data_IF_585742970486
#
_entry.id   IF_585742970486
#
_cell.length_a   1.000
_cell.length_b   1.000
_cell.length_c   1.000
_cell.angle_alpha   90.00
_cell.angle_beta   90.00
_cell.angle_gamma   90.00
#
_symmetry.space_group_name_H-M   'P 1'
#
loop_
_entity.id
_entity.type
_entity.pdbx_description
1 polymer ?
#
# COMPACT_ATOMS: atom_id res chain seq x y z
N UNK A 1 -12.85 -25.84 25.99
CA UNK A 1 -13.35 -25.55 24.18
C UNK A 1 -14.40 -24.43 24.30
N UNK A 2 -14.61 -23.17 24.70
CA UNK A 2 -15.38 -22.43 24.44
C UNK A 2 -15.81 -22.48 23.29
N UNK A 3 -17.29 -22.50 22.82
CA UNK A 3 -17.77 -22.58 21.63
C UNK A 3 -18.23 -21.04 22.23
N UNK A 4 -17.67 -20.10 21.51
CA UNK A 4 -18.02 -18.49 21.42
C UNK A 4 -19.65 -18.90 20.17
N UNK A 5 -20.54 -18.78 21.59
CA UNK A 5 -21.91 -19.18 21.25
C UNK A 5 -21.78 -17.78 20.80
N UNK A 6 -22.44 -16.89 19.34
CA UNK A 6 -23.01 -16.43 18.52
C UNK A 6 -24.04 -15.73 19.30
N UNK A 7 -24.24 -14.12 19.76
CA UNK A 7 -25.14 -13.62 20.14
C UNK A 7 -25.86 -13.39 19.40
N UNK A 8 -27.44 -13.11 19.55
CA UNK A 8 -28.39 -13.06 18.72
C UNK A 8 -28.13 -11.39 18.13
N UNK A 9 -27.63 -10.43 18.59
CA UNK A 9 -27.48 -9.55 18.19
C UNK A 9 -26.01 -9.47 17.07
N UNK A 10 -25.28 -10.12 17.24
CA UNK A 10 -24.31 -10.83 16.51
C UNK A 10 -24.36 -10.94 15.39
N UNK A 11 -25.34 -12.01 15.32
CA UNK A 11 -25.87 -12.21 14.05
C UNK A 11 -26.69 -12.44 13.07
N UNK A 12 -27.67 -11.01 13.89
CA UNK A 12 -28.43 -10.13 12.89
C UNK A 12 -27.55 -8.92 12.14
N UNK A 13 -26.77 -8.56 13.32
CA UNK A 13 -25.66 -7.94 12.20
C UNK A 13 -24.45 -8.10 11.13
N UNK A 14 -24.70 -9.73 11.25
CA UNK A 14 -23.61 -10.55 10.19
C UNK A 14 -24.69 -10.83 9.01
N UNK A 15 -26.04 -10.87 9.48
CA UNK A 15 -27.29 -11.17 8.52
C UNK A 15 -27.51 -9.32 7.39
N UNK A 16 -27.40 -8.63 8.41
CA UNK A 16 -26.94 -7.45 7.63
C UNK A 16 -26.06 -7.02 6.71
N UNK A 17 -24.99 -7.33 7.43
CA UNK A 17 -24.02 -6.65 6.44
C UNK A 17 -23.81 -8.12 5.08
N UNK A 18 -24.16 -9.65 5.30
CA UNK A 18 -24.68 -10.04 4.12
C UNK A 18 -25.52 -9.29 3.17
N UNK A 19 -26.40 -9.32 3.60
CA UNK A 19 -27.39 -8.92 3.10
C UNK A 19 -26.91 -7.52 2.11
N UNK A 20 -26.29 -6.82 2.38
CA UNK A 20 -25.40 -5.95 2.10
C UNK A 20 -24.19 -6.14 1.30
N UNK A 21 -23.80 -7.49 0.94
CA UNK A 21 -22.82 -8.15 0.21
C UNK A 21 -21.24 -7.57 0.89
N UNK A 22 -21.08 -6.55 1.96
CA UNK A 22 -19.86 -6.45 2.56
C UNK A 22 -18.77 -7.73 2.39
N UNK A 23 -17.83 -7.35 2.67
CA UNK A 23 -16.77 -8.37 2.17
C UNK A 23 -16.56 -8.52 3.42
N UNK A 24 -16.00 -10.20 3.94
CA UNK A 24 -15.58 -10.90 4.77
C UNK A 24 -14.52 -10.12 5.68
N UNK A 25 -13.79 -8.89 5.32
CA UNK A 25 -12.46 -8.59 6.08
C UNK A 25 -13.45 -7.12 6.76
N UNK A 26 -14.49 -5.92 6.26
CA UNK A 26 -14.78 -5.80 6.68
C UNK A 26 -16.19 -5.90 7.45
N UNK A 27 -16.73 -6.97 7.36
CA UNK A 27 -17.16 -7.92 8.24
C UNK A 27 -16.63 -8.03 9.33
N UNK A 28 -15.74 -8.67 9.70
CA UNK A 28 -14.35 -9.02 10.63
C UNK A 28 -14.07 -7.68 11.73
N UNK A 29 -13.89 -6.57 10.87
CA UNK A 29 -13.49 -4.77 11.35
C UNK A 29 -14.55 -4.45 11.94
N UNK A 30 -16.43 -4.71 11.39
CA UNK A 30 -17.00 -4.31 12.23
C UNK A 30 -17.73 -4.34 13.28
N UNK A 31 -17.25 -6.11 13.29
CA UNK A 31 -17.63 -7.17 14.54
C UNK A 31 -16.54 -6.78 15.97
N UNK A 32 -14.97 -7.15 15.34
CA UNK A 32 -13.85 -6.67 16.43
C UNK A 32 -14.23 -5.04 16.83
N UNK A 33 -14.96 -4.08 15.59
CA UNK A 33 -15.23 -2.80 16.83
C UNK A 33 -16.38 -2.86 18.03
N UNK A 34 -17.76 -3.48 17.64
CA UNK A 34 -18.86 -3.56 18.46
C UNK A 34 -18.37 -4.60 19.38
N UNK A 35 -17.31 -5.65 19.22
CA UNK A 35 -16.72 -6.47 20.41
C UNK A 35 -16.13 -5.23 21.65
N UNK A 36 -15.18 -4.20 20.71
CA UNK A 36 -14.55 -3.28 21.57
C UNK A 36 -15.37 -2.37 22.54
N UNK A 37 -16.53 -1.93 21.82
CA UNK A 37 -17.44 -1.17 22.34
C UNK A 37 -18.31 -1.66 23.78
N UNK A 38 -18.67 -2.86 23.48
CA UNK A 38 -18.87 -3.88 23.87
C UNK A 38 -18.11 -4.11 25.33
N UNK A 39 -16.94 -4.36 25.43
CA UNK A 39 -16.43 -4.35 26.38
C UNK A 39 -15.77 -3.07 26.75
N UNK A 40 -15.80 -2.11 26.57
CA UNK A 40 -16.05 -0.91 27.34
C UNK A 40 -17.22 -0.49 28.23
N UNK A 41 -18.31 -0.67 27.32
CA UNK A 41 -19.85 -0.81 28.16
C UNK A 41 -19.50 -1.51 29.22
N UNK A 42 -18.91 -2.52 29.28
CA UNK A 42 -19.41 -3.72 30.18
C UNK A 42 -20.96 -4.69 30.52
N UNK A 43 -21.90 -3.95 29.06
CA UNK A 43 -23.29 -4.77 28.88
C UNK A 43 -23.38 -4.70 27.31
N UNK A 44 -24.45 -4.96 26.77
CA UNK A 44 -24.56 -5.49 25.62
C UNK A 44 -24.82 -3.90 24.74
N UNK A 45 -24.48 -3.77 23.53
CA UNK A 45 -24.52 -2.26 22.70
C UNK A 45 -25.85 -1.84 22.50
N UNK A 46 -26.81 -2.44 22.39
CA UNK A 46 -28.24 -2.18 22.05
C UNK A 46 -28.78 -1.28 23.27
N UNK A 47 -28.29 -1.48 24.57
CA UNK A 47 -28.45 -0.50 25.50
C UNK A 47 -27.87 0.70 25.99
N UNK A 48 -27.05 1.09 24.39
CA UNK A 48 -26.11 2.10 24.63
C UNK A 48 -27.16 3.25 24.59
N UNK A 49 -26.15 4.83 25.45
CA UNK A 49 -27.24 5.46 25.40
C UNK A 49 -26.12 6.66 24.66
N UNK A 50 -26.87 8.07 24.26
CA UNK A 50 -25.76 8.91 23.52
C UNK A 50 -24.43 9.65 24.47
N UNK A 51 -24.60 9.60 25.69
CA UNK A 51 -23.52 9.71 26.51
C UNK A 51 -22.46 8.46 26.51
N UNK A 52 -22.62 7.27 26.42
CA UNK A 52 -21.90 6.26 26.18
C UNK A 52 -21.22 6.43 25.12
N UNK A 53 -22.18 6.98 24.14
CA UNK A 53 -21.09 6.80 22.46
C UNK A 53 -20.21 7.98 22.64
N UNK A 54 -20.37 9.08 23.31
CA UNK A 54 -19.71 10.40 23.77
C UNK A 54 -18.57 9.54 24.46
N UNK A 55 -18.63 9.45 25.22
CA UNK A 55 -17.46 8.59 26.40
C UNK A 55 -16.82 8.19 25.54
N UNK A 56 -17.00 7.05 24.58
CA UNK A 56 -16.34 5.84 24.06
C UNK A 56 -15.13 6.54 22.80
N UNK A 57 -15.96 7.63 22.51
CA UNK A 57 -15.31 8.30 21.50
C UNK A 57 -14.27 9.27 21.97
N UNK A 58 -14.55 9.51 23.40
CA UNK A 58 -13.21 9.86 24.45
C UNK A 58 -12.04 9.28 24.72
N UNK A 59 -12.35 8.16 24.91
CA UNK A 59 -11.52 6.79 25.82
C UNK A 59 -10.73 6.80 24.45
N UNK A 60 -11.08 6.43 23.52
CA UNK A 60 -10.36 5.91 21.88
C UNK A 60 -9.86 7.40 21.79
N UNK A 61 -9.93 8.17 22.07
CA UNK A 61 -8.50 9.65 21.63
C UNK A 61 -7.67 9.54 23.34
N UNK A 62 -7.57 9.12 24.62
CA UNK A 62 -7.08 9.26 25.23
C UNK A 62 -6.28 8.13 25.41
N UNK A 63 -6.51 6.82 25.11
CA UNK A 63 -5.35 5.80 24.30
C UNK A 63 -4.79 6.07 23.56
N UNK A 64 -4.59 6.94 23.23
CA UNK A 64 -3.29 7.38 21.98
C UNK A 64 -3.48 6.89 20.63
N UNK A 65 -4.76 6.17 20.30
CA UNK A 65 -5.03 5.47 19.17
C UNK A 65 -5.14 6.85 18.05
N UNK A 66 -4.63 6.51 17.07
CA UNK A 66 -4.84 6.79 15.51
C UNK A 66 -5.70 7.28 15.00
N UNK A 67 -5.80 8.65 14.63
CA UNK A 67 -7.15 8.66 13.73
C UNK A 67 -8.18 7.91 12.92
N UNK A 68 -7.19 6.83 11.84
CA UNK A 68 -7.44 6.22 11.10
C UNK A 68 -8.14 5.21 11.49
N UNK A 69 -7.64 5.01 13.01
CA UNK A 69 -7.99 3.65 13.66
C UNK A 69 -9.57 4.15 14.38
N UNK A 70 -9.36 5.28 14.97
CA UNK A 70 -10.57 5.48 15.53
C UNK A 70 -11.71 5.64 14.60
N UNK A 71 -11.90 6.19 13.34
CA UNK A 71 -12.32 6.46 13.08
C UNK A 71 -12.92 5.10 11.98
N UNK A 72 -12.46 4.07 11.77
CA UNK A 72 -12.13 2.78 11.52
C UNK A 72 -13.29 2.32 12.21
N UNK A 73 -13.13 2.05 13.45
CA UNK A 73 -13.78 1.48 14.72
C UNK A 73 -15.19 2.23 15.22
N UNK A 74 -15.41 3.47 14.70
CA UNK A 74 -16.58 4.16 15.03
C UNK A 74 -17.56 4.21 13.61
N UNK A 75 -16.85 3.63 12.59
CA UNK A 75 -17.53 3.29 11.63
C UNK A 75 -18.09 1.56 11.67
N UNK A 76 -17.43 1.33 12.53
CA UNK A 76 -18.01 -0.48 12.40
C UNK A 76 -19.66 -0.20 13.75
N UNK A 77 -19.00 0.70 14.66
CA UNK A 77 -20.51 0.95 15.87
C UNK A 77 -21.24 1.74 15.30
N UNK A 78 -21.21 2.76 14.15
CA UNK A 78 -22.00 3.31 13.41
C UNK A 78 -22.46 2.51 12.65
N UNK A 79 -22.53 1.45 11.92
CA UNK A 79 -23.17 0.32 10.97
C UNK A 79 -24.29 -0.41 12.13
N UNK A 80 -23.65 -0.50 13.60
CA UNK A 80 -24.73 -1.60 14.22
C UNK A 80 -25.51 -0.11 14.49
N UNK A 81 -25.70 0.98 15.24
CA UNK A 81 -26.14 1.79 15.24
C UNK A 81 -27.29 1.55 13.84
N UNK A 82 -27.07 2.64 13.35
CA UNK A 82 -27.88 2.91 12.14
C UNK A 82 -28.28 1.42 11.13
N UNK A 83 -27.83 0.47 11.11
CA UNK A 83 -28.43 -0.23 10.06
C UNK A 83 -29.30 -1.57 10.90
N UNK A 84 -28.50 -2.19 11.88
CA UNK A 84 -28.82 -3.32 13.10
C UNK A 84 -30.01 -2.95 13.91
N UNK A 85 -29.62 -1.78 14.84
CA UNK A 85 -30.50 -1.61 15.89
C UNK A 85 -31.73 -0.42 15.08
N UNK A 86 -31.02 0.34 14.05
CA UNK A 86 -31.82 1.50 13.51
C UNK A 86 -31.90 2.47 14.59
N UNK A 87 -30.99 3.08 15.73
CA UNK A 87 -30.94 4.09 16.28
C UNK A 87 -29.93 4.98 15.60
N UNK A 88 -30.71 5.88 15.01
CA UNK A 88 -30.01 7.15 13.99
C UNK A 88 -29.94 8.15 15.07
N UNK A 89 -30.61 7.97 16.51
CA UNK A 89 -30.19 9.04 17.20
C UNK A 89 -28.66 8.94 17.91
N UNK A 90 -27.99 7.80 17.90
CA UNK A 90 -26.86 6.57 18.61
C UNK A 90 -25.87 7.11 17.39
N UNK A 91 -26.34 7.01 16.17
CA UNK A 91 -25.37 7.16 14.69
C UNK A 91 -24.89 8.19 14.25
N UNK A 92 -26.24 8.88 14.82
CA UNK A 92 -26.10 10.92 14.60
C UNK A 92 -24.87 11.18 15.32
N UNK A 93 -24.83 10.82 16.71
CA UNK A 93 -23.72 11.23 18.04
C UNK A 93 -22.10 10.93 16.99
N UNK A 94 -22.00 9.77 16.33
CA UNK A 94 -20.79 9.85 15.71
C UNK A 94 -20.24 10.46 14.77
N UNK A 95 -18.72 10.85 15.13
CA UNK A 95 -18.60 12.06 13.98
C UNK A 95 -17.15 11.15 13.77
N UNK A 96 -16.78 11.72 12.36
CA UNK A 96 -15.31 11.32 11.71
C UNK A 96 -14.54 12.39 11.48
N UNK A 97 -13.14 12.42 12.42
CA UNK A 97 -12.00 13.23 12.07
C UNK A 97 -11.47 13.03 10.99
N UNK A 98 -10.64 14.46 10.31
CA UNK A 98 -10.26 14.09 8.84
C UNK A 98 -8.67 13.29 9.23
N UNK A 99 -8.72 12.78 8.46
CA UNK A 99 -7.39 11.50 8.25
C UNK A 99 -6.07 12.85 7.91
N UNK A 100 -5.33 12.90 8.82
CA UNK A 100 -3.92 13.47 8.13
C UNK A 100 -3.30 12.33 6.75
N UNK A 101 -3.20 13.59 5.32
CA UNK A 101 -2.68 12.87 4.48
C UNK A 101 -1.13 12.74 4.69
N UNK A 102 -0.51 11.87 4.69
CA UNK A 102 0.88 11.42 4.91
C UNK A 102 1.19 11.16 3.53
N UNK A 103 2.55 11.74 2.99
CA UNK A 103 3.09 11.41 2.05
C UNK A 103 3.80 9.82 1.53
N UNK A 104 3.14 9.69 1.29
CA UNK A 104 3.74 7.95 1.06
C UNK A 104 5.14 7.91 1.20
N UNK A 105 6.08 6.61 1.62
CA UNK A 105 7.35 6.46 1.60
C UNK A 105 7.51 5.90 0.77
N UNK A 106 8.34 6.31 -0.50
CA UNK A 106 8.92 5.68 -1.80
C UNK A 106 10.43 5.40 -1.77
N UNK A 107 10.77 3.99 -2.69
CA UNK A 107 12.27 3.88 -2.18
C UNK A 107 12.55 4.14 -3.99
N UNK A 108 13.94 4.80 -3.49
CA UNK A 108 15.01 5.24 -4.90
C UNK A 108 15.13 3.94 -6.01
N UNK A 109 15.30 4.64 -7.02
CA UNK A 109 15.11 3.04 -8.19
C UNK A 109 16.73 2.57 -7.59
N UNK A 110 17.69 2.63 -7.09
CA UNK A 110 18.69 1.89 -6.18
C UNK A 110 18.40 0.89 -5.00
N UNK A 111 17.29 1.59 -4.49
CA UNK A 111 17.51 1.18 -3.31
C UNK A 111 15.94 -0.14 -3.53
N UNK A 112 15.52 0.08 -4.22
CA UNK A 112 14.72 -1.27 -5.08
C UNK A 112 15.22 -1.91 -5.75
N UNK A 113 16.31 -1.69 -6.58
CA UNK A 113 17.81 -2.45 -7.15
C UNK A 113 18.18 -3.48 -6.47
N UNK A 114 18.96 -2.97 -5.13
CA UNK A 114 19.33 -3.60 -3.98
C UNK A 114 18.17 -4.64 -3.73
N UNK A 115 16.66 -4.18 -3.25
CA UNK A 115 16.27 -4.73 -3.07
C UNK A 115 15.72 -5.87 -3.70
N UNK A 116 15.62 -6.17 -4.30
CA UNK A 116 15.13 -7.24 -5.43
C UNK A 116 16.44 -8.22 -5.56
N UNK A 117 17.63 -7.40 -5.40
CA UNK A 117 18.88 -8.53 -6.15
C UNK A 117 19.38 -9.09 -4.96
N UNK A 118 18.57 -8.58 -3.33
CA UNK A 118 19.20 -9.84 -2.22
C UNK A 118 18.06 -10.53 -1.98
N UNK A 119 17.50 -10.70 -2.72
CA UNK A 119 16.00 -11.54 -2.54
C UNK A 119 16.56 -12.89 -2.59
N UNK A 120 16.53 -14.01 -0.93
CA UNK A 120 17.01 -14.98 -0.89
C UNK A 120 16.26 -16.11 -1.66
N UNK A 121 15.61 -15.96 -2.10
CA UNK A 121 14.94 -17.13 -3.31
C UNK A 121 14.13 -16.93 -4.46
N UNK A 122 14.17 -17.76 -5.53
CA UNK A 122 13.70 -17.58 -6.69
C UNK A 122 12.02 -16.35 -6.30
N UNK A 123 11.63 -17.04 -5.59
CA UNK A 123 9.92 -17.34 -5.05
C UNK A 123 9.81 -15.85 -4.75
N UNK A 124 11.01 -15.04 -4.03
CA UNK A 124 10.89 -13.81 -3.53
C UNK A 124 11.25 -12.79 -4.46
N UNK A 125 12.30 -13.10 -4.86
CA UNK A 125 12.53 -12.42 -6.08
C UNK A 125 10.87 -11.98 -7.08
N UNK A 126 10.63 -13.16 -7.56
CA UNK A 126 9.48 -13.17 -8.24
C UNK A 126 8.31 -12.34 -7.17
N UNK A 127 7.91 -12.66 -6.31
CA UNK A 127 6.86 -11.98 -5.34
C UNK A 127 7.13 -10.44 -5.11
N UNK A 128 8.21 -10.21 -5.21
CA UNK A 128 9.05 -8.53 -4.97
C UNK A 128 8.87 -7.77 -6.22
N UNK A 129 9.33 -8.49 -7.67
CA UNK A 129 9.27 -8.14 -8.59
C UNK A 129 7.65 -8.03 -8.88
N UNK A 130 6.77 -8.74 -8.77
CA UNK A 130 5.37 -8.77 -9.07
C UNK A 130 4.95 -6.86 -8.37
N UNK A 131 5.61 -7.16 -7.13
CA UNK A 131 5.06 -5.83 -6.44
C UNK A 131 5.26 -4.35 -6.94
N UNK A 132 6.71 -4.48 -7.25
CA UNK A 132 7.31 -3.36 -7.88
C UNK A 132 7.00 -3.45 -9.53
N UNK A 133 7.01 -4.13 -10.20
CA UNK A 133 7.22 -4.46 -11.69
C UNK A 133 5.83 -4.29 -12.66
N UNK A 134 4.85 -5.01 -11.61
CA UNK A 134 3.55 -4.94 -12.17
C UNK A 134 1.93 -4.02 -11.27
N UNK A 135 3.03 -3.06 -10.43
CA UNK A 135 2.06 -2.25 -8.99
C UNK A 135 1.18 -3.11 -8.31
N UNK A 136 1.57 -4.28 -8.29
CA UNK A 136 0.17 -5.17 -7.89
C UNK A 136 0.23 -5.34 -5.60
N UNK A 137 -1.55 -4.72 -5.47
CA UNK A 137 -1.29 -5.20 -4.09
C UNK A 137 -0.73 -6.50 -3.63
N UNK A 138 -0.57 -6.32 -2.48
CA UNK A 138 0.16 -7.47 -1.63
C UNK A 138 -1.33 -9.03 -1.49
N UNK A 139 -2.51 -8.76 -1.88
CA UNK A 139 -3.56 -9.21 -2.06
C UNK A 139 -3.55 -9.97 -3.60
N UNK A 140 -3.16 -9.25 -4.13
CA UNK A 140 -3.41 -9.76 -5.68
C UNK A 140 -1.78 -10.47 -6.24
N UNK A 141 -1.20 -9.86 -6.21
CA UNK A 141 -0.06 -10.73 -5.74
C UNK A 141 -0.17 -11.91 -5.56
N UNK A 142 -0.17 -12.30 -4.20
CA UNK A 142 -0.20 -14.25 -3.41
C UNK A 142 -1.86 -14.57 -4.40
N UNK A 143 -2.65 -13.97 -5.01
CA UNK A 143 -3.84 -14.75 -5.12
C UNK A 143 -3.92 -14.21 -7.02
N UNK A 144 -2.83 -14.69 -7.38
CA UNK A 144 -2.45 -15.11 -8.90
C UNK A 144 -2.56 -16.36 -9.51
N UNK A 145 -3.17 -16.57 -10.40
CA UNK A 145 -3.68 -18.23 -10.94
C UNK A 145 -2.50 -17.96 -11.98
N UNK A 146 -2.90 -19.43 -12.80
CA UNK A 146 -2.15 -19.71 -13.97
C UNK A 146 -3.14 -18.80 -14.96
N UNK A 147 -4.55 -18.61 -15.00
CA UNK A 147 -5.13 -17.97 -15.92
C UNK A 147 -5.10 -16.85 -15.90
N UNK A 148 -4.55 -16.28 -15.34
CA UNK A 148 -4.20 -14.31 -15.34
C UNK A 148 -2.96 -13.96 -16.00
N UNK A 149 -2.23 -15.06 -16.07
CA UNK A 149 -0.75 -14.56 -16.70
C UNK A 149 -1.40 -15.24 -18.41
N UNK A 150 -1.11 -14.17 -19.38
CA UNK A 150 -1.22 -13.75 -20.46
C UNK A 150 -0.03 -13.81 -20.99
N UNK A 151 0.61 -14.45 -21.83
CA UNK A 151 2.02 -14.40 -22.17
C UNK A 151 2.18 -14.14 -23.36
N UNK A 152 0.92 -14.25 -24.38
CA UNK A 152 1.28 -13.66 -25.66
C UNK A 152 0.76 -12.12 -25.80
N UNK A 153 0.34 -11.67 -25.22
CA UNK A 153 -0.06 -10.14 -24.91
C UNK A 153 0.99 -9.57 -23.79
N UNK A 154 1.89 -10.20 -22.94
CA UNK A 154 2.36 -9.61 -21.98
C UNK A 154 1.84 -9.00 -21.07
N UNK A 155 0.98 -9.40 -20.47
CA UNK A 155 -0.47 -8.70 -19.76
C UNK A 155 -0.69 -9.39 -18.47
N UNK A 156 -0.62 -9.56 -17.37
CA UNK A 156 -1.44 -9.87 -16.06
C UNK A 156 -2.75 -9.53 -15.68
N UNK A 157 -3.66 -10.68 -15.69
CA UNK A 157 -5.46 -10.13 -15.37
C UNK A 157 -5.53 -9.61 -14.20
N UNK A 158 -5.76 -8.98 -13.50
CA UNK A 158 -6.61 -8.81 -11.98
C UNK A 158 -7.74 -8.75 -12.03
N UNK A 159 -8.15 -9.68 -11.62
CA UNK A 159 -9.47 -9.87 -11.51
C UNK A 159 -10.30 -9.93 -9.66
N UNK A 160 -11.42 -9.00 -9.68
CA UNK A 160 -11.95 -8.70 -8.68
C UNK A 160 -10.93 -8.12 -7.22
N UNK A 161 -10.14 -6.51 -7.66
CA UNK A 161 -9.78 -6.39 -6.95
C UNK A 161 -10.60 -5.05 -6.20
N UNK A 162 -10.18 -4.32 -5.39
CA UNK A 162 -11.00 -3.61 -4.54
C UNK A 162 -11.95 -2.54 -5.35
N UNK A 163 -13.34 -3.08 -5.16
CA UNK A 163 -14.54 -2.65 -5.96
C UNK A 163 -14.80 -3.55 -6.67
N UNK A 164 -14.54 -4.89 -6.57
CA UNK A 164 -14.71 -5.57 -7.80
C UNK A 164 -14.67 -5.11 -9.14
N UNK A 165 -13.45 -4.67 -9.66
CA UNK A 165 -12.68 -4.02 -10.99
C UNK A 165 -11.77 -5.15 -11.12
N UNK A 166 -12.29 -5.28 -12.60
CA UNK A 166 -10.65 -6.18 -13.35
C UNK A 166 -10.27 -4.90 -14.02
N UNK A 167 -8.91 -5.35 -14.06
CA UNK A 167 -7.91 -4.58 -14.61
C UNK A 167 -6.84 -5.23 -15.59
N UNK A 168 -6.27 -5.01 -16.45
CA UNK A 168 -4.72 -5.98 -16.64
C UNK A 168 -3.43 -5.20 -16.13
N UNK A 169 -2.69 -5.18 -16.37
CA UNK A 169 -1.01 -4.41 -15.93
C UNK A 169 -0.61 -5.18 -16.61
N UNK A 170 1.23 -4.49 -16.89
CA UNK A 170 2.20 -4.88 -17.86
C UNK A 170 2.80 -6.66 -17.19
N UNK A 171 3.53 -6.88 -17.85
CA UNK A 171 4.22 -7.93 -17.40
C UNK A 171 5.33 -8.04 -18.60
N UNK A 172 6.56 -7.70 -17.33
CA UNK A 172 7.91 -7.56 -18.24
C UNK A 172 8.47 -9.10 -19.14
N UNK A 173 9.23 -9.58 -19.94
CA UNK A 173 9.53 -10.70 -20.23
C UNK A 173 10.88 -11.20 -19.15
N UNK A 174 11.46 -10.39 -18.28
CA UNK A 174 11.81 -11.10 -16.93
C UNK A 174 11.41 -11.46 -16.27
N UNK A 175 10.34 -10.75 -15.25
CA UNK A 175 9.22 -11.03 -14.42
C UNK A 175 8.88 -13.02 -15.44
N UNK A 176 7.98 -12.66 -16.58
CA UNK A 176 7.44 -13.73 -17.37
C UNK A 176 8.77 -15.12 -17.16
N UNK A 177 9.92 -15.00 -17.69
CA UNK A 177 10.85 -16.05 -17.54
C UNK A 177 10.98 -16.34 -15.59
N UNK A 178 10.81 -15.77 -14.90
CA UNK A 178 11.01 -16.01 -14.06
C UNK A 178 9.91 -16.53 -13.04
N UNK A 179 8.88 -16.40 -13.53
CA UNK A 179 6.96 -17.04 -13.54
C UNK A 179 7.47 -18.27 -14.13
N UNK A 180 7.72 -18.61 -15.18
CA UNK A 180 8.16 -19.96 -15.98
C UNK A 180 8.86 -21.19 -15.26
N UNK A 181 10.52 -20.39 -14.70
CA UNK A 181 11.49 -21.20 -13.66
C UNK A 181 10.73 -21.96 -13.06
N UNK A 182 9.66 -20.69 -11.71
CA UNK A 182 8.70 -20.51 -10.59
C UNK A 182 7.99 -22.08 -10.68
N UNK A 183 7.53 -22.11 -11.98
CA UNK A 183 5.99 -22.82 -12.10
C UNK A 183 7.05 -24.28 -12.25
N UNK A 184 8.14 -24.43 -12.82
CA UNK A 184 8.47 -25.69 -12.90
C UNK A 184 9.05 -26.36 -11.21
N UNK A 185 9.37 -25.18 -10.24
CA UNK A 185 10.17 -26.03 -8.90
C UNK A 185 8.77 -25.50 -7.86
N UNK A 186 7.52 -25.36 -8.16
CA UNK A 186 6.80 -24.90 -7.32
C UNK A 186 6.32 -26.30 -6.25
N UNK A 187 5.79 -26.03 -5.01
CA UNK A 187 4.75 -27.01 -4.57
C UNK A 187 3.63 -27.68 -5.41
N UNK A 188 3.36 -28.89 -6.06
CA UNK A 188 2.61 -29.29 -6.46
C UNK A 188 1.36 -30.36 -5.87
N UNK A 189 2.09 -30.53 -4.51
CA UNK A 189 0.99 -31.32 -3.15
C UNK A 189 -0.63 -30.83 -3.23
N UNK A 190 -0.78 -29.76 -3.44
CA UNK A 190 -2.38 -29.45 -3.27
C UNK A 190 -2.89 -29.16 -4.95
N UNK A 191 -2.65 -29.27 -5.98
CA UNK A 191 -2.99 -29.11 -7.66
C UNK A 191 -3.81 -30.45 -7.94
N UNK A 192 -3.55 -31.54 -7.24
CA UNK A 192 -4.61 -32.72 -7.63
C UNK A 192 -6.04 -32.30 -7.93
N UNK A 193 -7.10 -32.92 -8.67
CA UNK A 193 -8.42 -32.48 -8.89
C UNK A 193 -8.06 -30.77 -9.50
N UNK A 194 -7.53 -30.29 -9.30
CA UNK A 194 -7.67 -28.41 -9.77
C UNK A 194 -7.20 -28.58 -11.22
N UNK A 195 -8.14 -27.74 -12.12
CA UNK A 195 -7.87 -27.62 -13.65
C UNK A 195 -5.99 -26.84 -13.67
N UNK A 196 -5.05 -26.65 -14.43
CA UNK A 196 -3.92 -25.88 -14.74
C UNK A 196 -4.14 -24.67 -14.39
N UNK A 197 -5.00 -23.66 -15.06
CA UNK A 197 -5.63 -22.55 -15.28
C UNK A 197 -6.28 -22.18 -14.02
N UNK A 198 -6.69 -23.16 -12.97
CA UNK A 198 -7.02 -22.34 -11.53
C UNK A 198 -6.24 -22.96 -10.49
N UNK A 199 -5.11 -23.41 -11.57
CA UNK A 199 -3.71 -23.55 -9.85
C UNK A 199 -3.46 -22.08 -9.41
N UNK A 200 -2.96 -22.25 -8.33
CA UNK A 200 -2.39 -21.27 -7.46
C UNK A 200 -0.85 -21.20 -7.95
N UNK A 201 -0.01 -20.05 -8.30
CA UNK A 201 1.05 -19.14 -8.96
C UNK A 201 1.80 -19.87 -7.25
N UNK A 202 1.13 -19.63 -5.95
CA UNK A 202 1.72 -19.43 -4.37
C UNK A 202 1.00 -20.03 -3.96
N UNK A 203 0.75 -21.28 -4.03
CA UNK A 203 0.05 -22.00 -3.40
C UNK A 203 0.44 -21.99 -2.09
N UNK A 204 0.19 -21.82 -0.82
CA UNK A 204 -0.38 -22.20 1.01
C UNK A 204 0.07 -23.57 1.23
N UNK A 205 0.34 -23.14 2.51
CA UNK A 205 0.15 -24.73 3.49
C UNK A 205 -0.81 -25.71 3.36
N UNK A 206 -1.91 -24.81 2.54
CA UNK A 206 -3.45 -25.65 3.28
C UNK A 206 -3.99 -25.62 1.85
N UNK A 207 -4.56 -26.99 1.41
CA UNK A 207 -4.90 -27.41 0.09
C UNK A 207 -6.31 -26.16 -0.13
N UNK A 208 -6.14 -26.00 -1.18
CA UNK A 208 -6.85 -24.85 -2.04
C UNK A 208 -6.59 -23.35 -1.62
N UNK A 209 -5.93 -23.12 -0.35
CA UNK A 209 -5.39 -22.14 -0.53
C UNK A 209 -4.16 -21.49 -0.70
N UNK A 210 -4.33 -19.79 -0.67
CA UNK A 210 -2.62 -19.36 -1.56
C UNK A 210 -1.98 -18.98 -0.37
N UNK A 211 -1.04 -18.74 -0.38
CA UNK A 211 -0.08 -18.04 0.50
C UNK A 211 -0.77 -16.71 0.98
N UNK A 212 0.07 -16.72 2.29
CA UNK A 212 -1.03 -15.40 2.96
C UNK A 212 0.07 -14.02 2.73
N UNK A 213 -0.81 -12.85 2.87
CA UNK A 213 0.07 -11.79 2.59
C UNK A 213 0.91 -11.13 3.75
N UNK A 214 0.80 -11.73 4.99
CA UNK A 214 1.81 -11.89 6.31
C UNK A 214 2.55 -12.30 5.72
N UNK A 215 2.68 -13.87 4.73
CA UNK A 215 4.22 -14.33 4.27
C UNK A 215 5.17 -13.27 3.69
N UNK A 216 4.42 -12.73 2.61
CA UNK A 216 4.84 -11.69 1.71
C UNK A 216 5.73 -10.99 1.98
N UNK A 217 4.93 -10.29 3.65
CA UNK A 217 5.60 -8.78 4.17
C UNK A 217 6.74 -9.63 5.19
N UNK A 218 6.58 -10.66 5.31
CA UNK A 218 7.88 -10.79 6.01
C UNK A 218 8.99 -10.97 4.87
N UNK A 219 8.93 -11.77 3.68
CA UNK A 219 9.66 -11.96 2.54
C UNK A 219 10.21 -10.47 2.11
N UNK A 220 9.63 -9.52 1.98
CA UNK A 220 9.57 -7.77 2.28
C UNK A 220 10.82 -7.33 2.93
N UNK A 221 10.39 -7.43 4.24
CA UNK A 221 11.09 -7.16 5.14
C UNK A 221 12.73 -7.48 5.28
N UNK A 222 12.25 -9.26 5.60
CA UNK A 222 13.88 -9.96 5.29
C UNK A 222 14.71 -9.57 4.37
N UNK A 223 14.32 -9.09 2.70
CA UNK A 223 14.69 -8.39 1.83
C UNK A 223 15.46 -7.07 2.15
N UNK A 224 14.35 -6.19 2.77
CA UNK A 224 14.51 -4.91 2.84
C UNK A 224 15.87 -4.25 4.06
N UNK A 225 15.93 -5.77 5.28
CA UNK A 225 16.83 -5.67 5.89
C UNK A 225 18.09 -5.48 5.56
N UNK A 226 18.38 -7.20 4.74
CA UNK A 226 19.46 -7.57 3.86
C UNK A 226 19.99 -6.58 2.73
N UNK A 227 19.09 -5.49 1.92
CA UNK A 227 19.70 -4.20 1.35
C UNK A 227 19.83 -3.31 1.72
N UNK A 228 19.95 -3.45 3.29
CA UNK A 228 20.27 -1.69 4.17
C UNK A 228 19.23 -0.77 4.00
N UNK A 229 18.02 -1.01 4.02
CA UNK A 229 17.03 -0.68 3.88
C UNK A 229 16.23 0.22 5.14
N UNK A 230 16.99 1.32 5.82
CA UNK A 230 16.49 1.96 6.95
C UNK A 230 15.18 2.59 7.14
N UNK A 231 15.14 3.19 6.19
CA UNK A 231 13.61 3.16 6.47
C UNK A 231 12.51 2.92 6.42
N UNK A 232 11.00 3.30 7.67
CA UNK A 232 10.15 2.62 7.86
C UNK A 232 9.13 2.33 6.96
N UNK A 233 9.67 1.70 5.63
CA UNK A 233 8.98 1.10 4.55
C UNK A 233 8.32 -0.03 4.88
N UNK A 234 6.92 -0.15 4.42
CA UNK A 234 6.72 -1.72 4.09
C UNK A 234 5.92 -2.26 2.55
N UNK A 235 5.86 -3.11 2.48
CA UNK A 235 5.18 -3.73 1.21
C UNK A 235 4.43 -2.79 0.14
N UNK A 236 3.51 -2.16 0.59
CA UNK A 236 2.96 -1.26 0.00
C UNK A 236 3.67 0.08 -0.86
N UNK A 237 5.29 0.09 -0.30
CA UNK A 237 6.59 0.63 -0.66
C UNK A 237 6.94 0.10 -2.10
N UNK A 238 6.64 -0.92 -2.59
CA UNK A 238 6.95 -1.26 -3.64
C UNK A 238 5.62 -0.65 -4.82
N UNK A 239 4.92 -0.99 -4.58
CA UNK A 239 3.40 -0.24 -5.53
C UNK A 239 3.60 1.41 -5.40
N UNK A 240 3.91 2.14 -4.39
CA UNK A 240 4.58 3.59 -4.52
C UNK A 240 5.22 3.77 -5.31
N UNK A 241 6.68 2.97 -4.98
CA UNK A 241 8.13 3.46 -6.08
C UNK A 241 7.62 2.79 -7.72
N UNK A 242 6.95 1.83 -7.48
CA UNK A 242 6.19 1.64 -9.07
C UNK A 242 5.89 2.85 -9.33
N UNK A 243 4.67 3.47 -8.88
CA UNK A 243 3.84 4.25 -9.56
C UNK A 243 4.69 5.98 -9.60
N UNK A 244 5.30 6.18 -8.80
CA UNK A 244 6.48 7.33 -8.57
C UNK A 244 7.84 7.19 -10.05
N UNK A 245 7.92 6.15 -9.81
CA UNK A 245 9.30 6.10 -10.88
C UNK A 245 8.57 5.46 -12.19
N UNK A 246 7.68 5.49 -12.62
CA UNK A 246 6.79 5.57 -13.93
C UNK A 246 6.27 7.08 -14.10
N UNK A 247 5.83 7.87 -13.11
CA UNK A 247 5.62 9.16 -12.92
C UNK A 247 6.37 10.06 -13.77
N UNK A 248 7.63 9.78 -13.01
CA UNK A 248 8.85 10.68 -13.06
C UNK A 248 9.76 10.32 -14.54
N UNK A 249 9.26 9.03 -15.04
CA UNK A 249 9.99 8.80 -16.47
C UNK A 249 8.39 9.69 -17.60
N UNK A 250 7.66 10.18 -17.27
CA UNK A 250 6.42 11.15 -17.65
C UNK A 250 5.82 9.99 -18.16
N UNK A 251 5.45 8.73 -17.82
CA UNK A 251 3.91 8.27 -17.42
C UNK A 251 2.73 9.25 -17.29
N UNK A 252 1.71 9.25 -17.89
CA UNK A 252 0.66 10.39 -17.97
C UNK A 252 -0.24 9.47 -16.58
N UNK A 253 -0.51 10.32 -15.74
CA UNK A 253 -1.28 10.18 -14.14
C UNK A 253 -2.19 9.18 -14.66
N UNK A 254 -3.14 9.05 -15.86
CA UNK A 254 -4.56 8.36 -16.00
C UNK A 254 -4.28 7.00 -16.60
N UNK A 255 -3.28 6.88 -16.58
CA UNK A 255 -2.33 5.72 -17.82
C UNK A 255 -2.09 5.01 -15.70
N UNK A 256 -1.35 5.31 -15.16
CA UNK A 256 -0.83 5.09 -14.02
C UNK A 256 -2.50 4.51 -13.49
N UNK A 257 -3.29 5.15 -13.03
CA UNK A 257 -4.44 5.27 -12.40
C UNK A 257 -4.97 3.79 -13.04
N UNK A 258 -5.22 4.09 -14.28
CA UNK A 258 -5.54 2.64 -14.36
C UNK A 258 -5.34 1.47 -14.26
N UNK A 259 -3.76 1.68 -14.54
CA UNK A 259 -2.61 0.02 -13.88
C UNK A 259 -2.84 -0.15 -12.63
N UNK A 260 -2.83 0.80 -11.50
CA UNK A 260 -3.13 0.47 -10.25
C UNK A 260 -4.51 0.31 -9.80
N UNK A 261 -6.00 0.89 -10.95
CA UNK A 261 -7.22 0.74 -10.69
C UNK A 261 -7.51 1.54 -9.17
N UNK A 262 -7.10 2.68 -9.22
CA UNK A 262 -7.69 3.18 -8.49
C UNK A 262 -9.07 4.31 -9.01
N UNK A 263 -10.55 4.49 -7.70
CA UNK A 263 -11.57 4.63 -8.42
C UNK A 263 -11.53 6.28 -8.74
N UNK A 264 -10.57 6.91 -7.69
CA UNK A 264 -10.68 8.81 -7.40
C UNK A 264 -8.76 8.80 -8.14
N UNK A 265 -9.13 10.18 -8.91
CA UNK A 265 -7.76 10.48 -9.23
C UNK A 265 -7.27 11.03 -8.13
N UNK A 266 -7.12 11.35 -6.98
CA UNK A 266 -7.20 11.96 -5.92
C UNK A 266 -6.21 10.86 -5.32
N UNK A 267 -6.29 9.89 -5.46
CA UNK A 267 -5.38 8.43 -4.75
C UNK A 267 -4.17 8.26 -5.70
N UNK A 268 -3.98 8.45 -6.85
CA UNK A 268 -3.17 8.50 -7.72
C UNK A 268 -2.42 10.39 -7.88
N UNK A 269 -2.80 11.01 -7.99
CA UNK A 269 -2.07 12.13 -7.43
C UNK A 269 -1.22 12.57 -6.38
N UNK A 270 -1.82 11.98 -5.23
CA UNK A 270 -0.58 11.61 -4.54
C UNK A 270 0.79 11.30 -4.52
N UNK A 271 1.11 10.95 -5.73
CA UNK A 271 2.52 10.49 -6.66
C UNK A 271 3.28 11.79 -6.71
N UNK A 272 2.36 12.40 -7.45
CA UNK A 272 3.15 13.81 -7.83
C UNK A 272 3.93 15.24 -7.07
N UNK A 273 3.30 14.47 -5.95
CA UNK A 273 4.00 15.25 -4.64
C UNK A 273 5.06 14.49 -4.20
N UNK A 274 5.43 13.28 -4.79
CA UNK A 274 6.69 12.32 -4.34
C UNK A 274 7.60 12.55 -5.11
N UNK A 275 7.56 12.96 -6.69
CA UNK A 275 7.98 12.75 -7.79
C UNK A 275 9.37 14.24 -8.05
N UNK A 276 9.77 13.98 -7.00
CA UNK A 276 10.72 15.44 -7.01
C UNK A 276 11.65 15.23 -8.51
N UNK A 277 11.87 14.61 -9.12
CA UNK A 277 12.56 14.97 -9.94
C UNK A 277 12.31 15.30 -11.12
N UNK A 278 10.68 15.09 -11.38
CA UNK A 278 9.65 15.89 -12.23
C UNK A 278 9.85 17.51 -11.97
N UNK A 279 9.43 18.02 -10.93
CA UNK A 279 9.60 19.09 -10.19
C UNK A 279 11.30 20.40 -10.42
N UNK A 280 12.30 19.25 -10.45
CA UNK A 280 13.69 19.42 -10.75
C UNK A 280 13.89 19.33 -12.47
N UNK A 281 13.17 18.68 -13.18
CA UNK A 281 13.04 19.05 -14.63
C UNK A 281 12.38 20.33 -15.41
N UNK A 282 11.36 21.03 -14.45
CA UNK A 282 10.49 22.12 -14.69
C UNK A 282 11.68 23.61 -14.73
N UNK A 283 11.47 24.23 -15.85
CA UNK A 283 12.30 25.02 -15.92
C UNK A 283 10.96 26.57 -15.66
N UNK A 284 12.10 27.12 -14.01
CA UNK A 284 11.35 28.37 -13.97
C UNK A 284 11.09 28.69 -14.98
N UNK A 285 9.80 29.54 -14.64
CA UNK A 285 9.10 30.61 -15.37
C UNK A 285 9.76 32.19 -15.54
N UNK A 286 10.86 31.96 -14.83
CA UNK A 286 11.79 33.28 -14.56
C UNK A 286 13.23 32.87 -15.21
N UNK A 287 13.18 31.85 -15.17
CA UNK A 287 14.66 31.65 -16.28
C UNK A 287 14.26 31.53 -17.33
N UNK A 288 13.20 31.33 -18.01
CA UNK A 288 12.44 31.76 -19.34
C UNK A 288 12.72 33.25 -19.95
N UNK A 289 12.43 34.23 -18.82
CA UNK A 289 12.58 35.50 -19.33
C UNK A 289 13.32 35.87 -19.71
N UNK A 290 14.86 35.33 -19.90
CA UNK A 290 16.16 36.00 -20.41
C UNK A 290 16.66 36.84 -19.36
N UNK A 291 16.80 37.65 -18.13
CA UNK A 291 17.15 38.03 -17.59
C UNK A 291 18.58 38.22 -17.70
N UNK A 292 19.20 39.86 -17.83
CA UNK A 292 20.40 39.82 -18.05
C UNK A 292 21.20 39.57 -17.13
N UNK A 293 21.96 38.44 -16.89
CA UNK A 293 22.87 37.70 -15.80
C UNK A 293 23.87 39.20 -15.63
N UNK A 294 23.98 40.04 -14.49
CA UNK A 294 25.20 40.64 -13.79
C UNK A 294 26.23 39.89 -13.69
N UNK A 295 27.39 40.27 -15.01
CA UNK A 295 28.39 39.52 -14.90
C UNK A 295 29.06 39.74 -13.40
N UNK A 296 29.87 39.12 -13.10
CA UNK A 296 30.51 39.22 -11.41
C UNK A 296 31.69 40.73 -11.52
N UNK A 297 31.41 41.73 -11.15
CA UNK A 297 32.49 42.48 -11.43
C UNK A 297 34.41 41.85 -11.08
N UNK A 298 34.52 41.75 -12.13
CA UNK A 298 36.49 41.15 -12.09
C UNK A 298 36.97 42.90 -10.84
N UNK A 299 36.89 42.06 -10.06
CA UNK A 299 37.81 42.65 -8.81
C UNK A 299 39.39 42.58 -9.90
N UNK A 300 39.65 44.19 -10.04
CA UNK A 300 41.05 44.39 -10.41
C UNK A 300 42.03 44.25 -9.66
N UNK A 301 42.70 43.16 -9.98
CA UNK A 301 43.85 42.41 -9.38
C UNK A 301 44.67 43.41 -8.30
N UNK A 302 44.93 43.02 -7.24
CA UNK A 302 46.37 43.34 -6.55
C UNK A 302 47.53 42.84 -7.24
N UNK A 303 48.29 43.80 -7.79
CA UNK A 303 49.27 43.45 -7.94
C UNK A 303 50.48 42.79 -6.42
N UNK A 304 50.82 41.89 -6.83
CA UNK A 304 51.93 41.78 -5.81
C UNK A 304 53.29 41.72 -6.36
N UNK A 305 53.99 42.95 -5.22
CA UNK A 305 55.09 43.42 -5.43
C UNK A 305 55.97 42.02 -5.63
N UNK A 306 56.60 41.33 -5.97
CA UNK A 306 57.57 40.54 -5.63
C UNK A 306 58.77 41.27 -5.52
N UNK A 307 59.31 41.31 -4.40
CA UNK A 307 60.42 42.24 -4.42
C UNK A 307 61.74 41.19 -4.46
N UNK A 308 62.74 41.36 -4.98
CA UNK A 308 64.01 40.46 -5.59
C UNK A 308 64.61 40.78 -4.58
N UNK A 309 65.07 39.75 -3.85
CA UNK A 309 66.29 39.86 -2.63
C UNK A 309 66.56 38.62 -1.95
N UNK A 310 66.71 37.50 -2.55
CA UNK A 310 67.83 37.09 -1.54
C UNK A 310 68.85 35.94 -2.07
N UNK A 311 70.09 35.42 -2.18
CA UNK A 311 70.71 34.41 -2.24
C UNK A 311 71.05 34.22 -1.66
N UNK A 312 71.58 32.79 -1.02
CA UNK A 312 72.28 32.22 -0.16
C UNK A 312 73.71 32.16 -0.01
N UNK A 313 74.54 32.40 0.84
CA UNK A 313 76.19 32.32 0.84
C UNK A 313 76.32 30.94 0.83
N UNK A 314 77.51 30.36 0.24
CA UNK A 314 78.73 29.10 0.33
C UNK A 314 78.34 27.92 0.58
#
# INVERSE_FOLDING_TARGET
MSTDTVSPLRQRMMDDMNARKLGAHSQRSHISSCKRFAAFLKRSPDTATPDDVRRFQLHLAETGMSICNRNRIMTGVKFLFRVTLRRQDLAAEIYHLREPQKIPLVMSPDETKRLLAVASSLKARILLGLGYGCGLRASEVVRLKVKHIDSAQKIIRVEQSKGRKDRNVMLSAETLDLLRQWWKVRPTRHDAGTPREERWLFPGAKRGKTMSTRQLSRLFHEAADAAGIRKGVSLHALRHSFATHLLERGTDIRIIQALLGHDKLDTTARYTRVATGMIARIESPLDLLSLPRKKPKKNPGKKLDIGENDQPPA
#
